data_IF_898979061343
#
_entry.id   IF_898979061343
#
_cell.length_a   1.000
_cell.length_b   1.000
_cell.length_c   1.000
_cell.angle_alpha   90.00
_cell.angle_beta   90.00
_cell.angle_gamma   90.00
#
_symmetry.space_group_name_H-M   'P 1'
#
loop_
_entity.id
_entity.type
_entity.pdbx_description
1 polymer ?
#
# COMPACT_ATOMS: atom_id res chain seq x y z
N UNK A 1 -0.08 -25.96 -3.46
CA UNK A 1 0.32 -25.12 -2.73
C UNK A 1 0.58 -23.81 -2.70
N UNK A 2 0.70 -23.02 -2.06
CA UNK A 2 0.82 -21.51 -1.76
C UNK A 2 2.21 -21.14 -1.95
N UNK A 3 2.58 -20.17 -3.02
CA UNK A 3 3.88 -20.09 -2.97
C UNK A 3 4.05 -19.03 -2.37
N UNK A 4 5.18 -19.33 -1.34
CA UNK A 4 6.14 -18.56 -0.49
C UNK A 4 6.32 -17.32 -1.19
N UNK A 5 6.34 -16.33 -0.81
CA UNK A 5 6.09 -14.64 -1.27
C UNK A 5 5.66 -13.60 -0.43
N UNK A 6 6.35 -12.49 -0.61
CA UNK A 6 5.76 -11.58 0.10
C UNK A 6 4.90 -10.39 -0.89
N UNK A 7 3.84 -10.25 -0.19
CA UNK A 7 3.10 -9.46 -0.68
C UNK A 7 3.50 -7.40 -0.43
N UNK A 8 3.88 -6.75 -1.47
CA UNK A 8 3.94 -5.45 -1.25
C UNK A 8 2.92 -4.42 -0.99
N UNK A 9 2.38 -3.86 -0.18
CA UNK A 9 1.41 -3.16 -0.04
C UNK A 9 1.63 -1.60 -0.08
N UNK A 10 0.69 -1.06 -0.93
CA UNK A 10 0.92 0.60 -1.39
C UNK A 10 -0.54 1.29 -0.87
N UNK A 11 -0.17 2.66 -0.29
CA UNK A 11 -0.83 3.68 0.05
C UNK A 11 -0.90 4.17 -0.83
N UNK A 12 -1.40 4.82 -2.38
CA UNK A 12 -0.90 6.27 -2.74
C UNK A 12 -1.35 7.39 -2.59
N UNK A 13 -0.53 8.06 -1.68
CA UNK A 13 -0.62 9.06 -1.76
C UNK A 13 -0.44 10.43 -2.38
N UNK A 14 -0.54 11.39 -2.85
CA UNK A 14 0.09 12.75 -3.55
C UNK A 14 1.36 13.12 -3.52
N UNK A 15 2.06 12.92 -2.30
CA UNK A 15 3.32 13.32 -2.11
C UNK A 15 4.03 12.23 -1.51
N UNK A 16 3.30 11.05 -0.91
CA UNK A 16 4.21 9.69 -0.38
C UNK A 16 3.30 8.65 -1.22
N UNK A 17 4.23 7.27 -0.99
CA UNK A 17 3.56 6.46 -0.63
C UNK A 17 4.16 5.49 0.22
N UNK A 18 2.73 5.36 1.46
CA UNK A 18 2.99 4.03 2.07
C UNK A 18 3.37 2.79 2.02
N UNK A 19 4.38 1.87 2.47
CA UNK A 19 4.76 1.37 2.11
C UNK A 19 4.38 -0.06 3.29
N UNK A 20 4.15 -1.25 3.20
CA UNK A 20 4.15 -2.54 4.09
C UNK A 20 4.51 -3.70 3.19
N UNK A 21 4.90 -4.77 3.97
CA UNK A 21 5.57 -5.80 3.26
C UNK A 21 5.13 -6.95 4.36
N UNK A 22 4.25 -7.93 3.63
CA UNK A 22 4.08 -9.19 4.38
C UNK A 22 5.39 -10.05 4.71
N UNK A 23 4.92 -11.11 5.37
CA UNK A 23 6.43 -12.19 5.40
C UNK A 23 6.27 -13.23 4.98
N UNK A 24 7.15 -14.06 4.75
CA UNK A 24 7.27 -14.73 3.47
C UNK A 24 5.79 -16.11 3.82
N UNK A 25 5.44 -16.04 4.99
CA UNK A 25 4.56 -16.74 5.48
C UNK A 25 2.67 -16.22 4.78
N UNK A 26 3.00 -15.16 4.71
CA UNK A 26 1.35 -14.48 4.70
C UNK A 26 0.76 -14.20 5.88
N UNK A 27 1.63 -14.41 7.46
CA UNK A 27 1.05 -13.94 8.00
C UNK A 27 1.07 -12.80 9.11
N UNK A 28 1.87 -11.92 8.99
CA UNK A 28 2.24 -10.53 9.69
C UNK A 28 2.57 -9.44 8.73
N UNK A 29 2.01 -8.30 8.66
CA UNK A 29 2.65 -7.12 7.72
C UNK A 29 3.34 -5.72 8.60
N UNK A 30 4.66 -5.90 7.99
CA UNK A 30 5.59 -4.73 8.48
C UNK A 30 5.49 -3.34 8.13
N UNK A 31 5.73 -2.49 8.45
CA UNK A 31 5.74 -0.88 7.40
C UNK A 31 7.00 -1.00 7.59
N UNK A 32 7.20 -0.35 6.05
CA UNK A 32 8.78 0.56 5.82
C UNK A 32 8.68 1.61 5.68
N UNK A 33 9.60 2.33 5.31
CA UNK A 33 10.18 3.55 4.92
C UNK A 33 9.28 3.97 4.09
N UNK A 34 8.31 5.48 4.60
CA UNK A 34 7.22 5.75 3.48
C UNK A 34 8.41 6.74 2.23
N UNK A 35 7.96 6.24 1.01
CA UNK A 35 8.32 6.83 0.27
C UNK A 35 8.34 7.81 -0.62
N UNK A 36 8.79 9.18 -0.87
CA UNK A 36 8.23 10.53 -1.26
C UNK A 36 8.44 10.53 -2.70
N UNK A 37 7.30 10.76 -3.26
CA UNK A 37 6.64 10.29 -5.01
C UNK A 37 7.61 11.43 -5.79
N UNK A 38 8.37 11.26 -6.65
CA UNK A 38 9.18 11.59 -7.45
C UNK A 38 8.88 11.97 -8.91
N UNK A 39 7.18 11.66 -9.10
CA UNK A 39 7.18 11.24 -10.59
C UNK A 39 6.58 9.62 -10.98
N UNK A 40 5.39 9.23 -11.46
CA UNK A 40 5.27 8.04 -11.62
C UNK A 40 6.38 6.94 -12.38
N UNK A 41 6.99 7.27 -13.09
CA UNK A 41 7.47 6.80 -13.62
C UNK A 41 8.93 6.24 -13.07
N UNK A 42 9.77 7.10 -12.31
CA UNK A 42 10.75 6.97 -11.47
C UNK A 42 10.05 5.99 -10.10
N UNK A 43 8.71 6.15 -9.51
CA UNK A 43 8.22 5.90 -8.47
C UNK A 43 8.15 3.75 -8.63
N UNK A 44 7.48 3.96 -10.21
CA UNK A 44 7.35 2.53 -10.50
C UNK A 44 8.74 1.62 -10.92
N UNK A 45 9.46 2.53 -10.90
CA UNK A 45 11.34 2.11 -10.82
C UNK A 45 11.70 1.43 -9.66
N UNK A 46 11.48 2.59 -8.87
CA UNK A 46 11.28 2.26 -7.41
C UNK A 46 11.13 0.88 -7.16
N UNK A 47 9.71 0.90 -7.30
CA UNK A 47 9.03 -0.20 -6.37
C UNK A 47 9.14 -1.18 -7.35
N UNK A 48 9.75 -1.49 -8.29
CA UNK A 48 10.19 -2.95 -9.20
C UNK A 48 11.89 -3.15 -8.25
N UNK A 49 12.51 -2.02 -8.12
CA UNK A 49 13.78 -2.52 -7.62
C UNK A 49 13.55 -2.95 -5.91
N UNK A 50 13.13 -2.33 -5.51
CA UNK A 50 12.14 -2.86 -4.23
C UNK A 50 11.70 -4.26 -4.25
N UNK A 51 10.83 -4.74 -4.86
CA UNK A 51 10.40 -5.77 -5.19
C UNK A 51 10.91 -6.86 -5.38
N UNK A 52 12.10 -6.34 -6.51
CA UNK A 52 13.26 -7.38 -6.51
C UNK A 52 14.02 -7.75 -5.53
N UNK A 53 14.57 -6.59 -4.52
CA UNK A 53 15.55 -6.61 -3.38
C UNK A 53 14.74 -7.64 -2.36
N UNK A 54 13.58 -7.55 -2.19
CA UNK A 54 13.03 -8.06 -1.05
C UNK A 54 12.18 -9.23 -1.14
N UNK A 55 12.56 -9.78 -2.69
CA UNK A 55 11.27 -11.02 -2.95
C UNK A 55 9.91 -11.23 -3.12
N UNK A 56 9.43 -9.57 -3.45
CA UNK A 56 7.81 -9.84 -3.62
C UNK A 56 7.35 -10.39 -4.55
N UNK A 57 6.03 -11.10 -4.71
CA UNK A 57 5.70 -11.69 -5.94
C UNK A 57 4.20 -11.10 -6.19
N UNK A 58 3.42 -10.20 -5.34
CA UNK A 58 2.69 -9.66 -5.57
C UNK A 58 1.98 -8.61 -5.02
N UNK A 59 1.75 -7.09 -5.66
CA UNK A 59 1.24 -5.75 -4.99
C UNK A 59 -0.16 -6.18 -4.61
N UNK A 60 -0.64 -4.72 -3.74
CA UNK A 60 -1.63 -4.81 -3.08
C UNK A 60 -1.77 -3.42 -3.28
N UNK A 61 -2.50 -2.88 -3.19
CA UNK A 61 -3.07 -1.40 -3.79
C UNK A 61 -4.23 -0.92 -2.80
N UNK A 62 -4.52 0.01 -2.45
CA UNK A 62 -5.57 0.38 -1.67
C UNK A 62 -6.34 1.55 -2.77
N UNK A 63 -7.47 0.81 -2.93
CA UNK A 63 -8.73 1.43 -3.67
C UNK A 63 -9.33 3.03 -2.81
N UNK A 64 -9.57 3.72 -3.25
CA UNK A 64 -10.67 4.72 -2.62
C UNK A 64 -11.90 4.87 -3.37
N UNK A 65 -11.93 3.59 -3.20
CA UNK A 65 -13.88 3.46 -4.33
C UNK A 65 -14.76 4.42 -3.74
N UNK A 66 -15.06 4.54 -2.38
CA UNK A 66 -16.38 5.41 -2.32
C UNK A 66 -16.49 6.18 -1.65
N UNK A 67 -15.56 7.36 -2.44
CA UNK A 67 -15.33 8.87 -2.29
C UNK A 67 -15.99 9.54 -3.53
N UNK A 68 -15.98 11.02 -3.40
CA UNK A 68 -16.98 12.05 -4.34
C UNK A 68 -16.13 11.78 -5.73
N UNK A 69 -16.45 12.98 -5.96
CA UNK A 69 -16.16 13.22 -7.39
C UNK A 69 -14.49 13.08 -7.45
N UNK A 70 -14.00 13.90 -6.87
CA UNK A 70 -12.50 13.87 -6.66
C UNK A 70 -11.95 12.36 -6.28
N UNK A 71 -12.50 11.83 -6.08
CA UNK A 71 -12.05 10.08 -5.59
C UNK A 71 -12.18 8.98 -6.65
N UNK A 72 -13.18 9.80 -8.07
CA UNK A 72 -13.14 9.26 -9.15
C UNK A 72 -12.10 9.07 -10.23
N UNK A 73 -11.39 10.77 -10.13
CA UNK A 73 -10.18 10.52 -10.37
C UNK A 73 -8.96 10.32 -10.07
N UNK A 74 -9.01 9.99 -9.17
CA UNK A 74 -8.00 8.84 -7.66
C UNK A 74 -8.08 7.93 -8.38
N UNK A 75 -9.18 7.15 -8.24
CA UNK A 75 -9.77 5.77 -8.80
C UNK A 75 -9.03 5.35 -9.79
N UNK A 76 -9.17 6.33 -11.05
CA UNK A 76 -8.74 6.27 -12.41
C UNK A 76 -6.95 6.44 -12.68
N UNK A 77 -6.32 6.96 -11.52
CA UNK A 77 -5.01 7.28 -11.47
C UNK A 77 -4.62 6.01 -10.99
N UNK A 78 -5.24 5.66 -9.45
CA UNK A 78 -4.38 4.58 -9.24
C UNK A 78 -4.63 2.84 -9.97
N UNK A 79 -5.51 3.34 -11.07
CA UNK A 79 -5.61 1.61 -11.71
C UNK A 79 -4.52 2.10 -12.85
N UNK A 80 -4.33 3.50 -13.26
CA UNK A 80 -3.71 3.39 -14.57
C UNK A 80 -1.92 3.05 -14.15
N UNK A 81 -1.98 3.66 -12.43
CA UNK A 81 -0.49 3.61 -12.27
C UNK A 81 -0.28 1.74 -11.44
N UNK A 82 -1.48 1.06 -11.32
CA UNK A 82 -1.35 -0.26 -10.91
C UNK A 82 -1.00 -1.01 -12.31
N UNK A 83 -1.57 -0.54 -13.63
CA UNK A 83 -1.44 -1.14 -14.77
C UNK A 83 -0.44 -0.95 -15.37
N UNK A 84 0.65 -0.05 -14.53
CA UNK A 84 2.33 0.25 -15.74
C UNK A 84 2.90 -0.77 -14.48
N UNK A 85 2.48 -0.72 -13.49
CA UNK A 85 3.26 -1.33 -12.24
C UNK A 85 3.76 -2.63 -12.60
N UNK A 86 2.28 -3.76 -13.28
CA UNK A 86 2.09 -5.06 -13.35
C UNK A 86 2.97 -4.78 -14.41
N UNK A 87 3.10 -4.48 -15.69
CA UNK A 87 3.13 -4.39 -17.10
C UNK A 87 5.15 -4.30 -16.78
N UNK A 88 5.82 -3.13 -15.84
CA UNK A 88 7.04 -3.24 -15.57
C UNK A 88 7.50 -4.24 -14.53
N UNK A 89 6.86 -4.88 -13.44
CA UNK A 89 7.64 -5.97 -12.58
C UNK A 89 7.21 -6.86 -13.25
N UNK A 90 5.84 -7.59 -13.62
CA UNK A 90 5.49 -9.03 -14.47
C UNK A 90 4.57 -9.38 -13.27
N UNK A 91 4.48 -8.64 -11.87
CA UNK A 91 4.05 -9.07 -10.68
C UNK A 91 2.21 -8.63 -10.66
N UNK A 92 1.66 -9.69 -10.35
CA UNK A 92 0.00 -9.46 -10.16
C UNK A 92 -0.08 -8.16 -9.54
N UNK A 93 -0.73 -7.12 -8.87
CA UNK A 93 -1.13 -6.23 -8.63
C UNK A 93 -3.62 -6.44 -8.50
N UNK A 94 -3.27 -6.64 -6.74
CA UNK A 94 -4.89 -6.64 -6.56
C UNK A 94 -4.82 -5.59 -5.37
N UNK A 95 -6.19 -4.71 -6.11
CA UNK A 95 -6.92 -3.81 -4.90
C UNK A 95 -7.69 -4.15 -3.45
N UNK A 96 -7.85 -3.22 -2.41
CA UNK A 96 -8.87 -3.67 -1.30
C UNK A 96 -8.94 -2.17 -1.47
N UNK A 97 -10.56 -2.11 -1.09
CA UNK A 97 -10.62 -1.27 -0.37
C UNK A 97 -10.33 -0.33 0.67
N UNK A 98 -9.58 1.11 1.04
CA UNK A 98 -8.81 1.59 1.85
C UNK A 98 -9.84 2.54 2.37
N UNK A 99 -11.27 2.62 2.77
CA UNK A 99 -12.12 3.23 3.28
C UNK A 99 -11.76 3.42 4.79
N UNK A 100 -11.45 2.16 5.12
CA UNK A 100 -11.57 2.45 6.86
C UNK A 100 -10.44 2.54 7.03
N UNK A 101 -9.42 2.13 6.09
CA UNK A 101 -7.60 2.17 7.17
C UNK A 101 -7.29 3.20 7.54
N UNK A 102 -7.68 4.60 6.68
CA UNK A 102 -6.77 5.65 7.36
C UNK A 102 -7.68 6.43 8.76
N UNK A 103 -8.98 5.84 9.30
CA UNK A 103 -9.88 6.58 9.94
C UNK A 103 -8.97 5.37 10.88
N UNK A 104 -8.52 4.31 11.01
CA UNK A 104 -7.80 3.36 11.77
C UNK A 104 -6.59 3.80 12.13
N UNK A 105 -5.98 4.03 11.11
CA UNK A 105 -5.08 4.97 11.65
C UNK A 105 -4.71 6.00 12.64
N UNK A 106 -5.26 7.25 11.96
CA UNK A 106 -5.97 8.20 12.65
C UNK A 106 -6.07 8.16 14.29
N UNK A 107 -7.20 7.30 14.36
CA UNK A 107 -7.41 7.30 15.53
C UNK A 107 -5.90 6.89 16.46
N UNK A 108 -5.52 6.09 15.94
CA UNK A 108 -4.19 4.71 16.48
C UNK A 108 -3.43 6.29 16.64
N UNK A 109 -2.93 6.92 15.57
CA UNK A 109 -2.21 8.39 15.92
C UNK A 109 -2.25 9.34 16.76
N UNK A 110 -3.79 9.69 16.72
CA UNK A 110 -4.22 10.57 17.98
C UNK A 110 -3.61 10.02 19.24
N UNK A 111 -4.22 8.88 19.46
CA UNK A 111 -3.66 8.63 21.00
C UNK A 111 -2.47 8.57 21.26
N UNK A 112 -1.18 8.98 20.00
CA UNK A 112 -0.06 8.33 20.59
C UNK A 112 0.09 10.03 20.47
N UNK A 113 0.03 11.32 19.97
CA UNK A 113 0.10 12.47 20.56
C UNK A 113 0.90 12.83 19.66
N UNK A 114 1.11 12.71 18.08
CA UNK A 114 2.06 13.03 17.09
C UNK A 114 2.52 14.10 16.19
N UNK A 115 3.19 14.84 16.19
CA UNK A 115 3.20 16.44 15.39
C UNK A 115 2.87 16.35 13.66
N UNK A 116 1.58 17.16 13.30
CA UNK A 116 1.20 17.37 12.14
C UNK A 116 1.97 16.46 11.35
N UNK A 117 3.67 17.30 11.07
CA UNK A 117 4.18 16.71 10.05
C UNK A 117 4.73 15.36 10.01
N UNK A 118 5.35 15.42 10.88
CA UNK A 118 5.34 13.40 11.28
C UNK A 118 4.17 12.64 10.90
N UNK A 119 3.23 13.18 11.49
CA UNK A 119 1.54 12.53 11.40
C UNK A 119 1.19 12.11 10.43
N UNK A 120 1.78 12.52 9.14
CA UNK A 120 0.67 12.21 8.18
C UNK A 120 2.39 11.03 7.20
N UNK A 121 3.43 10.97 7.47
CA UNK A 121 4.38 10.25 6.98
C UNK A 121 3.69 8.86 7.71
N UNK A 122 3.63 8.67 9.48
CA UNK A 122 3.03 7.56 9.95
C UNK A 122 1.95 7.00 9.83
N UNK A 123 0.93 8.13 9.33
CA UNK A 123 -0.50 7.64 8.89
C UNK A 123 -0.36 6.91 7.59
N UNK A 124 0.82 7.43 6.48
CA UNK A 124 0.94 6.96 5.06
C UNK A 124 1.27 5.45 5.47
N UNK A 125 2.15 5.27 6.71
CA UNK A 125 2.66 3.89 6.79
C UNK A 125 1.93 3.28 7.57
N UNK A 126 1.04 3.19 8.55
CA UNK A 126 0.26 2.48 9.19
C UNK A 126 -0.81 2.44 8.22
N UNK A 127 -1.43 2.90 7.55
CA UNK A 127 -2.60 2.85 6.59
C UNK A 127 -1.78 1.67 5.75
N UNK A 128 -0.78 1.69 5.13
CA UNK A 128 -0.20 0.34 4.06
C UNK A 128 -0.11 -0.75 5.30
N UNK A 129 -0.10 -0.71 6.04
CA UNK A 129 0.27 -1.81 7.80
C UNK A 129 -1.46 -2.46 7.54
N UNK A 130 -1.84 -1.77 7.99
CA UNK A 130 -3.39 -2.12 8.18
C UNK A 130 -4.54 -2.57 6.80
N UNK A 131 -4.04 -1.77 5.92
CA UNK A 131 -4.55 -2.21 4.12
C UNK A 131 -3.83 -3.98 4.23
N UNK A 132 -2.71 -4.00 4.38
CA UNK A 132 -2.02 -5.42 4.35
C UNK A 132 -2.45 -6.01 5.37
N UNK A 133 -2.32 -6.11 6.75
CA UNK A 133 -3.05 -7.28 7.70
C UNK A 133 -3.77 -7.54 7.69
N UNK A 134 -5.20 -6.37 6.77
CA UNK A 134 -6.70 -7.21 6.86
C UNK A 134 -6.83 -7.46 5.77
N UNK A 135 -5.68 -7.63 4.85
CA UNK A 135 -6.02 -8.38 3.40
C UNK A 135 -5.61 -10.05 3.64
N UNK A 136 -4.38 -10.17 4.88
CA UNK A 136 -4.19 -11.39 5.12
C UNK A 136 -4.99 -12.01 5.81
N UNK A 137 -5.25 -11.34 6.95
CA UNK A 137 -6.62 -11.98 7.89
C UNK A 137 -7.55 -12.64 7.00
N UNK A 138 -8.25 -11.82 6.01
CA UNK A 138 -9.54 -12.19 5.09
C UNK A 138 -9.07 -13.45 4.28
N UNK A 139 -7.53 -13.91 3.65
CA UNK A 139 -7.36 -15.17 3.02
C UNK A 139 -7.20 -16.06 3.65
N UNK A 140 -7.09 -15.50 5.37
CA UNK A 140 -6.99 -17.01 6.29
C UNK A 140 -8.18 -17.29 6.57
N UNK A 141 -8.78 -16.42 6.82
CA UNK A 141 -10.78 -17.37 7.06
C UNK A 141 -11.23 -17.99 5.58
N UNK A 142 -10.89 -17.56 4.47
CA UNK A 142 -11.40 -17.03 2.79
C UNK A 142 -10.59 -18.87 2.56
#
# INVERSE_FOLDING_TARGET
MATAGRILALDLGKKRIGLAISDELGISAQGLETMERKGRRDDIEALRKLAAGKGVTQFLIGDPLHMNGEASRQGAYTREFAGELQRKTGLPVEFRDERWTSREAERTIRGAGVANHARKAVIDRLSAVILLQSYLDAEKIG
#
